data_IF_269823149736
#
_entry.id   IF_269823149736
#
_cell.length_a   1.000
_cell.length_b   1.000
_cell.length_c   1.000
_cell.angle_alpha   90.00
_cell.angle_beta   90.00
_cell.angle_gamma   90.00
#
_symmetry.space_group_name_H-M   'P 1'
#
loop_
_entity.id
_entity.type
_entity.pdbx_description
1 polymer ?
#
# COMPACT_ATOMS: atom_id res chain seq x y z
N UNK A 1 -0.01 8.58 -4.52
CA UNK A 1 1.30 7.16 -4.64
C UNK A 1 1.50 7.45 -5.92
N UNK A 2 0.70 7.74 -7.21
CA UNK A 2 1.35 7.88 -8.68
C UNK A 2 2.41 8.95 -8.54
N UNK A 3 2.19 9.84 -8.05
CA UNK A 3 2.64 10.99 -7.62
C UNK A 3 4.36 10.98 -7.27
N UNK A 4 4.19 10.29 -6.30
CA UNK A 4 5.96 9.76 -5.93
C UNK A 4 6.96 8.88 -6.59
N UNK A 5 5.89 7.77 -7.60
CA UNK A 5 6.44 6.39 -7.59
C UNK A 5 6.31 6.29 -9.10
N UNK A 6 5.19 7.14 -10.31
CA UNK A 6 4.72 6.81 -11.43
C UNK A 6 4.10 5.70 -11.85
N UNK A 7 4.30 4.46 -10.88
CA UNK A 7 3.01 3.37 -10.97
C UNK A 7 2.06 3.25 -10.14
N UNK A 8 1.15 2.30 -11.10
CA UNK A 8 0.15 2.21 -9.75
C UNK A 8 0.17 1.50 -8.81
N UNK A 9 -0.06 1.49 -7.82
CA UNK A 9 -0.18 1.20 -6.08
C UNK A 9 -0.29 -0.72 -6.60
N UNK A 10 -1.18 -1.88 -7.15
CA UNK A 10 -1.45 -2.65 -7.41
C UNK A 10 -1.59 -3.22 -9.21
N UNK A 11 -0.72 -4.22 -9.44
CA UNK A 11 -0.67 -4.54 -10.90
C UNK A 11 -2.07 -4.29 -11.40
N UNK A 12 -1.86 -4.23 -13.12
CA UNK A 12 -3.16 -3.61 -13.81
C UNK A 12 -3.05 -4.40 -14.84
N UNK A 13 -2.36 -5.52 -15.26
CA UNK A 13 -1.78 -6.35 -16.42
C UNK A 13 -2.23 -7.49 -16.22
N UNK A 14 -3.31 -8.35 -16.38
CA UNK A 14 -3.89 -9.45 -16.72
C UNK A 14 -4.39 -9.61 -15.11
N UNK A 15 -4.81 -8.94 -14.02
CA UNK A 15 -5.15 -8.97 -12.65
C UNK A 15 -6.29 -9.75 -12.69
N UNK A 16 -6.68 -10.60 -12.04
CA UNK A 16 -8.19 -11.12 -11.56
C UNK A 16 -8.64 -10.70 -10.43
N UNK A 17 -9.60 -10.93 -10.01
CA UNK A 17 -9.97 -9.88 -8.34
C UNK A 17 -10.00 -10.76 -7.47
N UNK A 18 -9.67 -12.31 -7.55
CA UNK A 18 -8.53 -13.06 -6.58
C UNK A 18 -6.91 -12.72 -6.36
N UNK A 19 -6.23 -12.65 -7.39
CA UNK A 19 -4.80 -11.29 -7.45
C UNK A 19 -5.06 -10.52 -6.50
N UNK A 20 -5.97 -9.42 -7.37
CA UNK A 20 -6.13 -8.08 -6.37
C UNK A 20 -6.86 -7.99 -5.20
N UNK A 21 -7.62 -8.82 -4.56
CA UNK A 21 -7.82 -9.29 -3.03
C UNK A 21 -6.25 -9.70 -2.19
N UNK A 22 -5.64 -10.67 -2.96
CA UNK A 22 -4.25 -10.96 -2.38
C UNK A 22 -3.18 -10.01 -1.93
N UNK A 23 -3.21 -9.42 -3.22
CA UNK A 23 -2.21 -8.10 -3.23
C UNK A 23 -2.64 -6.71 -2.54
N UNK A 24 -4.11 -6.57 -2.10
CA UNK A 24 -4.50 -5.81 -1.39
C UNK A 24 -4.56 -5.78 0.26
N UNK A 25 -4.61 -7.37 0.56
CA UNK A 25 -3.85 -7.84 1.73
C UNK A 25 -2.62 -8.03 2.10
N UNK A 26 -1.81 -8.16 1.42
CA UNK A 26 -0.17 -8.01 1.54
C UNK A 26 -0.01 -6.40 2.01
N UNK A 27 -0.50 -5.43 1.02
CA UNK A 27 -0.58 -3.76 1.54
C UNK A 27 -1.23 -3.13 2.60
N UNK A 28 -2.35 -3.49 2.66
CA UNK A 28 -3.00 -3.03 3.63
C UNK A 28 -2.48 -3.11 4.77
N UNK A 29 -3.07 -2.10 5.87
CA UNK A 29 -2.52 -1.64 6.73
C UNK A 29 -3.34 -2.61 8.63
N UNK A 30 -4.57 -3.23 7.68
CA UNK A 30 -5.45 -4.18 8.59
C UNK A 30 -6.06 -5.15 8.07
N UNK A 31 -6.37 -6.23 8.37
CA UNK A 31 -7.10 -7.49 8.34
C UNK A 31 -8.45 -7.51 7.20
N UNK A 32 -8.47 -8.17 6.24
CA UNK A 32 -9.66 -8.40 5.91
C UNK A 32 -10.68 -8.40 6.36
N UNK A 33 -11.82 -7.57 6.33
CA UNK A 33 -13.12 -7.16 7.38
C UNK A 33 -13.59 -9.22 7.07
N UNK A 34 -13.95 -9.82 8.53
CA UNK A 34 -14.33 -10.63 9.18
C UNK A 34 -15.84 -11.10 8.13
N UNK A 35 -16.73 -9.51 7.66
CA UNK A 35 -17.96 -9.87 6.33
C UNK A 35 -17.60 -10.59 5.44
N UNK A 36 -16.21 -10.47 5.07
CA UNK A 36 -15.59 -10.92 3.76
C UNK A 36 -15.25 -12.08 3.28
N UNK A 37 -14.74 -12.64 4.83
CA UNK A 37 -14.03 -13.90 4.51
C UNK A 37 -14.61 -14.88 4.00
N UNK A 38 -16.22 -15.02 4.31
CA UNK A 38 -16.97 -16.03 3.44
C UNK A 38 -17.07 -15.81 2.16
N UNK A 39 -17.13 -14.56 1.58
CA UNK A 39 -17.21 -14.36 0.45
C UNK A 39 -15.62 -14.35 -0.51
N UNK A 40 -14.83 -14.59 0.26
CA UNK A 40 -13.55 -14.71 -0.47
C UNK A 40 -12.99 -16.00 -0.35
N UNK A 41 -13.06 -16.90 0.87
CA UNK A 41 -13.35 -18.28 0.66
C UNK A 41 -13.68 -18.95 -0.12
N UNK A 42 -14.78 -18.71 -0.97
CA UNK A 42 -16.00 -19.44 -1.62
C UNK A 42 -14.94 -18.46 -3.13
N UNK A 43 -14.57 -17.54 -3.59
CA UNK A 43 -13.97 -17.13 -4.84
C UNK A 43 -12.30 -17.41 -4.76
N UNK A 44 -11.98 -18.33 -3.13
CA UNK A 44 -10.52 -18.38 -3.07
C UNK A 44 -10.50 -20.21 -3.66
N UNK A 45 -11.59 -20.87 -3.23
CA UNK A 45 -11.17 -22.07 -3.07
C UNK A 45 -11.32 -22.52 -4.66
N UNK A 46 -11.83 -21.99 -5.44
CA UNK A 46 -12.08 -22.07 -7.18
C UNK A 46 -10.40 -21.78 -7.89
N UNK A 47 -9.18 -21.46 -7.00
CA UNK A 47 -8.37 -20.72 -7.69
C UNK A 47 -7.21 -21.42 -7.08
N UNK A 48 -6.44 -22.22 -6.95
CA UNK A 48 -5.48 -23.15 -6.35
C UNK A 48 -4.01 -22.46 -6.74
N UNK A 49 -4.06 -21.72 -7.79
CA UNK A 49 -2.92 -21.17 -8.23
C UNK A 49 -2.83 -19.42 -7.00
N UNK A 50 -2.67 -19.84 -6.27
CA UNK A 50 -1.95 -18.74 -5.67
C UNK A 50 -0.04 -18.80 -5.87
N UNK A 51 0.24 -17.77 -6.39
CA UNK A 51 1.77 -17.40 -7.26
C UNK A 51 2.44 -18.22 -5.79
N UNK A 52 3.59 -19.05 -6.48
CA UNK A 52 5.16 -19.00 -5.76
C UNK A 52 5.57 -18.25 -4.53
N UNK A 53 5.53 -16.65 -5.19
CA UNK A 53 5.87 -15.42 -4.67
C UNK A 53 4.54 -14.35 -3.95
N UNK A 54 4.71 -13.81 -3.09
CA UNK A 54 3.73 -13.24 -2.77
C UNK A 54 3.66 -11.96 -2.66
N UNK A 55 2.53 -11.22 -3.02
CA UNK A 55 2.83 -9.95 -3.43
C UNK A 55 3.46 -8.58 -2.40
N UNK A 56 4.30 -7.75 -2.76
CA UNK A 56 5.32 -7.20 -1.84
C UNK A 56 4.40 -6.18 -0.87
N UNK A 57 5.06 -6.05 0.25
CA UNK A 57 4.19 -5.42 1.19
C UNK A 57 4.43 -3.79 0.94
N UNK A 58 3.73 -3.13 1.31
CA UNK A 58 3.51 -1.48 0.84
C UNK A 58 4.88 -0.97 1.38
N UNK A 59 5.48 -1.13 1.91
CA UNK A 59 6.76 -0.70 2.29
C UNK A 59 8.22 -1.05 1.67
N UNK A 60 7.83 -2.44 1.37
CA UNK A 60 9.24 -2.83 0.31
C UNK A 60 8.71 -2.37 -1.36
N UNK A 61 7.18 -2.11 -1.74
CA UNK A 61 6.42 -1.75 -2.74
C UNK A 61 7.46 -0.43 -3.35
N UNK A 62 6.90 0.27 -2.12
CA UNK A 62 7.50 1.97 -1.76
C UNK A 62 9.14 1.97 -2.08
N UNK A 63 9.99 1.41 -1.30
CA UNK A 63 11.40 1.42 -1.34
C UNK A 63 11.68 0.57 -2.67
N UNK A 64 11.39 -0.65 -3.22
CA UNK A 64 11.97 -1.24 -4.90
C UNK A 64 11.43 0.30 -5.77
N UNK A 65 10.82 0.62 -5.44
CA UNK A 65 10.15 1.82 -6.57
C UNK A 65 10.98 3.14 -6.56
N UNK A 66 11.05 3.91 -5.66
CA UNK A 66 11.79 4.85 -5.40
C UNK A 66 13.47 5.01 -5.43
N UNK A 67 13.65 3.08 -4.87
CA UNK A 67 15.25 3.27 -4.91
C UNK A 67 15.66 2.26 -6.32
N UNK A 68 14.79 1.88 -6.91
CA UNK A 68 15.13 1.29 -7.97
C UNK A 68 15.19 1.94 -9.20
N UNK A 69 15.18 2.74 -9.29
CA UNK A 69 15.21 4.11 -10.26
C UNK A 69 16.17 4.54 -10.23
N UNK A 70 16.78 4.90 -11.19
CA UNK A 70 18.05 5.75 -11.58
C UNK A 70 17.81 7.31 -11.46
N UNK A 71 16.89 7.60 -11.03
CA UNK A 71 16.46 9.35 -10.68
C UNK A 71 16.93 9.63 -9.57
N UNK A 72 17.12 11.37 -9.37
CA UNK A 72 17.77 11.25 -8.49
C UNK A 72 16.87 11.54 -6.93
N UNK A 73 17.71 10.83 -6.17
CA UNK A 73 16.75 10.64 -4.54
C UNK A 73 16.41 11.39 -3.76
N UNK A 74 15.10 12.33 -3.98
CA UNK A 74 15.47 13.61 -3.16
C UNK A 74 14.79 13.36 -1.95
N UNK A 75 14.67 12.40 -1.62
CA UNK A 75 13.92 12.05 -0.28
C UNK A 75 14.73 10.11 0.29
N UNK A 76 15.22 10.74 1.37
CA UNK A 76 15.58 9.50 2.25
C UNK A 76 15.01 8.28 2.49
N UNK A 77 15.34 6.99 3.10
CA UNK A 77 15.15 5.83 3.45
C UNK A 77 13.76 6.25 4.47
N UNK A 78 14.29 6.93 5.55
CA UNK A 78 13.69 7.32 6.50
C UNK A 78 12.01 8.09 6.12
N UNK A 79 12.31 9.20 5.15
CA UNK A 79 11.38 9.87 4.36
C UNK A 79 10.48 8.75 3.70
N UNK A 80 10.87 7.84 2.71
CA UNK A 80 10.08 6.89 2.98
C UNK A 80 9.30 5.86 3.52
N UNK A 81 9.93 5.51 5.33
CA UNK A 81 9.38 4.55 5.80
C UNK A 81 8.09 5.60 6.42
N UNK A 82 8.65 6.86 6.68
CA UNK A 82 7.61 8.00 7.09
C UNK A 82 6.32 8.03 6.06
N UNK A 83 6.41 7.87 5.03
CA UNK A 83 5.38 8.05 3.77
C UNK A 83 4.26 6.36 3.97
N UNK A 84 5.34 5.42 3.98
CA UNK A 84 4.74 3.88 4.08
C UNK A 84 3.52 4.42 5.31
N UNK A 85 4.04 4.90 6.61
CA UNK A 85 3.41 4.77 7.75
C UNK A 85 1.81 5.54 7.56
N UNK A 86 2.32 6.80 6.76
CA UNK A 86 1.05 7.39 6.06
C UNK A 86 0.09 7.18 5.47
N UNK A 87 0.54 6.28 4.10
CA UNK A 87 -0.21 5.60 3.55
C UNK A 87 -0.45 4.86 3.67
N UNK A 88 -0.17 4.08 4.74
CA UNK A 88 -0.99 2.61 5.50
C UNK A 88 -2.14 3.31 6.85
N UNK A 89 -1.80 4.12 6.75
CA UNK A 89 -3.21 5.02 7.97
C UNK A 89 -4.32 5.03 6.82
N UNK A 90 -4.21 5.04 5.77
CA UNK A 90 -5.36 5.15 4.67
C UNK A 90 -5.78 4.22 3.61
N UNK A 91 -4.68 3.36 3.69
CA UNK A 91 -4.65 1.70 3.12
C UNK A 91 -5.15 0.82 3.61
N UNK A 92 -6.37 0.69 4.03
CA UNK A 92 -7.00 0.10 4.69
C UNK A 92 -8.47 -0.34 4.21
N UNK A 93 -9.09 -1.57 4.65
CA UNK A 93 -10.03 -2.30 4.11
C UNK A 93 -11.01 -1.60 5.17
N UNK A 94 -11.47 -1.49 6.09
CA UNK A 94 -12.06 -0.91 7.09
C UNK A 94 -12.28 0.94 7.03
N UNK A 95 -12.90 1.16 6.37
CA UNK A 95 -13.48 3.06 5.97
C UNK A 95 -13.31 3.33 7.29
N UNK A 96 -13.95 2.98 8.32
CA UNK A 96 -14.08 3.79 9.59
C UNK A 96 -12.90 3.73 10.58
N UNK A 97 -11.77 2.63 9.82
CA UNK A 97 -10.48 2.38 10.54
C UNK A 97 -9.46 3.34 9.54
N UNK A 98 -9.47 4.16 8.66
CA UNK A 98 -9.29 4.85 7.91
C UNK A 98 -9.04 6.03 8.61
N UNK A 99 -7.30 6.83 8.40
CA UNK A 99 -7.33 8.13 8.92
C UNK A 99 -8.41 9.08 8.35
N UNK A 100 -8.61 10.51 8.63
CA UNK A 100 -9.53 11.39 8.13
C UNK A 100 -8.07 12.25 7.28
N UNK A 101 -8.29 13.08 6.48
CA UNK A 101 -7.46 14.27 5.85
C UNK A 101 -6.79 14.76 7.07
N UNK A 102 -7.51 15.39 7.96
CA UNK A 102 -7.20 15.80 9.44
C UNK A 102 -5.56 15.07 9.89
N UNK A 103 -6.56 13.79 10.38
CA UNK A 103 -4.97 12.64 11.74
C UNK A 103 -4.49 12.23 10.32
N UNK A 104 -4.20 12.64 8.90
CA UNK A 104 -2.89 11.96 8.37
C UNK A 104 -2.48 13.37 8.58
N UNK A 105 -2.60 14.87 8.07
CA UNK A 105 -1.86 15.46 8.08
C UNK A 105 -1.45 16.22 9.19
N UNK A 106 -1.86 15.71 10.67
CA UNK A 106 -1.39 15.72 11.64
C UNK A 106 0.39 14.76 11.88
N UNK A 107 0.73 14.30 11.36
CA UNK A 107 1.68 13.80 10.92
C UNK A 107 2.87 14.28 11.03
N UNK A 108 3.95 13.86 11.71
CA UNK A 108 5.21 15.04 12.14
C UNK A 108 5.95 15.30 10.80
N UNK A 109 5.87 14.01 9.86
CA UNK A 109 6.44 14.09 8.58
C UNK A 109 6.06 15.60 7.51
N UNK A 110 4.68 16.08 7.74
CA UNK A 110 4.13 17.23 6.96
C UNK A 110 4.95 18.42 7.50
N UNK A 111 5.15 17.97 9.12
CA UNK A 111 5.83 19.41 9.65
C UNK A 111 7.11 19.95 9.27
N UNK A 112 8.19 18.48 9.23
CA UNK A 112 9.39 18.81 9.16
C UNK A 112 9.78 19.43 7.52
N UNK A 113 8.56 19.04 6.53
CA UNK A 113 8.74 19.08 4.91
C UNK A 113 8.63 20.72 4.91
N UNK A 114 7.80 21.70 5.75
CA UNK A 114 7.67 22.88 5.61
C UNK A 114 8.85 23.47 6.04
N UNK A 115 9.53 23.45 6.82
CA UNK A 115 10.75 23.73 7.66
C UNK A 115 11.81 23.86 6.80
N UNK A 116 11.85 22.96 5.40
CA UNK A 116 13.12 22.78 4.65
C UNK A 116 13.17 23.65 3.47
N UNK A 117 11.92 24.39 3.38
CA UNK A 117 11.23 25.17 1.79
C UNK A 117 11.66 26.54 2.00
#
# INVERSE_FOLDING_TARGET
>A
MHVFVGQPTFDTFMITPTLLVGQMQEMASDDLPNRWHEIWDKMNGDNDELTDNPAPTLQEWLEELYFGSPQSLDLTREDIVSLGRIIGKLLRFELSARASAKQALDDPWFDEQILLG
#
